data_IF_186375032514
#
_entry.id   IF_186375032514
#
_cell.length_a   1.000
_cell.length_b   1.000
_cell.length_c   1.000
_cell.angle_alpha   90.00
_cell.angle_beta   90.00
_cell.angle_gamma   90.00
#
_symmetry.space_group_name_H-M   'P 1'
#
loop_
_entity.id
_entity.type
_entity.pdbx_description
1 polymer ?
#
# COMPACT_ATOMS: atom_id res chain seq x y z
N UNK A 1 16.32 -42.51 7.76
CA UNK A 1 14.47 -41.85 7.06
C UNK A 1 14.80 -41.11 6.20
N UNK A 2 15.52 -39.95 6.21
CA UNK A 2 15.65 -38.80 5.44
C UNK A 2 16.10 -39.45 3.76
N UNK A 3 16.97 -40.33 3.56
CA UNK A 3 17.33 -40.67 2.85
C UNK A 3 16.67 -41.43 1.55
N UNK A 4 15.42 -42.21 1.78
CA UNK A 4 14.45 -43.47 0.71
C UNK A 4 13.57 -42.10 0.59
N UNK A 5 12.98 -41.27 1.31
CA UNK A 5 12.16 -40.22 0.95
C UNK A 5 12.77 -39.28 -0.42
N UNK A 6 14.37 -38.56 -0.17
CA UNK A 6 14.68 -38.12 -1.45
C UNK A 6 14.84 -39.06 -2.69
N UNK A 7 15.04 -40.58 -2.64
CA UNK A 7 15.50 -41.15 -3.28
C UNK A 7 13.89 -41.10 -3.99
N UNK A 8 13.11 -41.71 -3.79
CA UNK A 8 11.69 -41.49 -4.45
C UNK A 8 11.13 -40.74 -4.88
N UNK A 9 11.22 -39.16 -4.07
CA UNK A 9 10.87 -38.07 -4.47
C UNK A 9 11.90 -37.67 -5.97
N UNK A 10 12.62 -38.27 -5.73
CA UNK A 10 14.00 -38.12 -7.23
C UNK A 10 13.14 -38.90 -8.85
N UNK A 11 12.82 -39.69 -8.15
CA UNK A 11 12.10 -40.75 -8.90
C UNK A 11 10.47 -39.85 -9.44
N UNK A 12 10.12 -39.68 -8.80
CA UNK A 12 8.60 -38.89 -9.40
C UNK A 12 8.96 -37.66 -9.73
N UNK A 13 10.33 -37.02 -9.82
CA UNK A 13 10.44 -35.73 -10.76
C UNK A 13 11.15 -36.01 -12.22
N UNK A 14 11.85 -37.53 -12.17
CA UNK A 14 12.11 -37.79 -13.33
C UNK A 14 11.06 -38.09 -13.99
N UNK A 15 9.71 -39.04 -13.12
CA UNK A 15 8.71 -39.53 -14.09
C UNK A 15 7.82 -38.32 -14.58
N UNK A 16 7.87 -36.70 -13.69
CA UNK A 16 7.30 -35.74 -14.43
C UNK A 16 7.65 -35.15 -16.16
N UNK A 17 9.23 -36.00 -16.35
CA UNK A 17 9.33 -35.34 -17.84
C UNK A 17 9.96 -34.04 -17.82
N UNK A 18 10.50 -33.48 -16.74
CA UNK A 18 11.36 -32.13 -16.38
C UNK A 18 12.77 -32.34 -17.19
N UNK A 19 12.94 -31.67 -18.55
CA UNK A 19 14.38 -31.58 -19.22
C UNK A 19 15.45 -30.53 -18.27
N UNK A 20 16.38 -31.18 -18.19
CA UNK A 20 17.67 -30.27 -17.89
C UNK A 20 17.62 -28.66 -18.01
N UNK A 21 16.93 -28.33 -19.46
CA UNK A 21 16.53 -27.22 -19.57
C UNK A 21 15.12 -26.85 -18.76
N UNK A 22 14.56 -26.87 -18.66
CA UNK A 22 13.22 -26.69 -17.26
C UNK A 22 14.07 -26.18 -15.83
N UNK A 23 14.87 -27.30 -15.23
CA UNK A 23 15.10 -26.92 -14.21
C UNK A 23 16.44 -26.07 -14.53
N UNK A 24 17.17 -25.33 -15.16
CA UNK A 24 17.84 -24.35 -14.98
C UNK A 24 17.18 -22.86 -15.42
N UNK A 25 15.74 -22.83 -16.20
CA UNK A 25 15.47 -22.07 -16.26
C UNK A 25 14.50 -21.99 -15.05
N UNK A 26 13.95 -23.08 -14.19
CA UNK A 26 13.39 -22.54 -12.48
C UNK A 26 14.30 -22.22 -11.62
N UNK A 27 15.41 -22.85 -11.36
CA UNK A 27 16.38 -22.34 -10.80
C UNK A 27 16.87 -20.60 -11.21
N UNK A 28 17.08 -20.47 -12.67
CA UNK A 28 17.39 -18.88 -12.97
C UNK A 28 16.10 -17.75 -12.50
N UNK A 29 14.76 -17.83 -13.08
CA UNK A 29 14.09 -17.60 -12.46
C UNK A 29 13.46 -17.20 -11.10
N UNK A 30 13.64 -18.33 -10.21
CA UNK A 30 13.38 -18.08 -8.99
C UNK A 30 14.93 -16.93 -8.21
N UNK A 31 15.96 -17.18 -8.65
CA UNK A 31 16.95 -16.67 -8.03
C UNK A 31 16.70 -14.76 -8.45
N UNK A 32 16.34 -14.56 -9.66
CA UNK A 32 16.27 -13.47 -10.64
C UNK A 32 14.72 -12.90 -9.88
N UNK A 33 14.14 -13.47 -9.77
CA UNK A 33 12.31 -13.03 -9.03
C UNK A 33 12.77 -12.63 -7.90
N UNK A 34 13.72 -13.52 -6.86
CA UNK A 34 13.91 -12.86 -5.33
C UNK A 34 14.84 -12.04 -5.33
N UNK A 35 15.78 -11.62 -6.19
CA UNK A 35 16.28 -10.48 -6.19
C UNK A 35 15.90 -9.30 -6.40
N UNK A 36 14.76 -9.32 -7.54
CA UNK A 36 13.79 -8.27 -8.35
C UNK A 36 13.17 -7.34 -7.00
N UNK A 37 12.48 -8.62 -6.37
CA UNK A 37 12.08 -7.84 -5.19
C UNK A 37 12.28 -7.72 -4.47
N UNK A 38 13.54 -8.47 -3.87
CA UNK A 38 14.40 -7.53 -2.73
C UNK A 38 14.76 -5.80 -3.33
N UNK A 39 15.05 -5.65 -4.61
CA UNK A 39 14.96 -4.60 -5.15
C UNK A 39 14.03 -3.47 -5.02
N UNK A 40 12.69 -3.98 -5.47
CA UNK A 40 11.10 -3.30 -5.14
C UNK A 40 11.20 -3.07 -4.18
N UNK A 41 11.38 -3.62 -2.63
CA UNK A 41 11.46 -3.35 -1.36
C UNK A 41 12.07 -2.68 -1.32
N UNK A 42 13.38 -2.46 -1.60
CA UNK A 42 14.52 -1.38 -1.03
C UNK A 42 13.61 -0.44 -1.63
N UNK A 43 13.04 -0.15 -2.57
CA UNK A 43 12.35 1.13 -2.97
C UNK A 43 11.28 1.63 -2.05
N UNK A 44 10.48 0.38 -1.90
CA UNK A 44 9.19 0.88 -0.90
C UNK A 44 9.90 1.18 0.35
N UNK A 45 11.14 0.95 0.60
CA UNK A 45 11.51 1.12 2.15
C UNK A 45 11.90 2.59 2.20
N UNK A 46 12.45 3.25 0.81
CA UNK A 46 12.75 4.70 0.88
C UNK A 46 11.50 5.34 0.79
N UNK A 47 10.52 5.46 -0.28
CA UNK A 47 9.19 6.06 -0.18
C UNK A 47 8.66 5.92 1.51
N UNK A 48 8.32 4.49 2.29
CA UNK A 48 8.32 4.86 3.48
C UNK A 48 8.84 5.23 4.32
N UNK A 49 10.39 5.72 4.53
CA UNK A 49 11.00 6.70 5.42
C UNK A 49 10.68 7.76 4.91
N UNK A 50 10.09 8.60 3.64
CA UNK A 50 9.67 9.90 3.22
C UNK A 50 8.23 10.12 3.93
N UNK A 51 7.34 8.82 4.55
CA UNK A 51 5.93 9.23 4.86
C UNK A 51 5.81 8.85 6.10
N UNK A 52 6.79 8.12 6.90
CA UNK A 52 6.96 7.91 8.07
C UNK A 52 5.90 8.54 9.30
N UNK A 53 6.41 9.81 9.20
CA UNK A 53 5.75 10.82 10.40
C UNK A 53 4.55 10.77 9.84
N UNK A 54 3.61 10.47 9.19
CA UNK A 54 2.33 10.77 8.45
C UNK A 54 1.75 10.16 9.33
N UNK A 55 1.72 8.74 9.57
CA UNK A 55 0.20 7.48 9.96
C UNK A 55 0.75 6.39 10.38
N UNK A 56 0.42 5.50 11.70
CA UNK A 56 0.65 4.10 12.07
C UNK A 56 -0.10 2.94 11.20
N UNK A 57 -0.71 3.93 11.05
CA UNK A 57 -1.46 1.93 9.84
C UNK A 57 -0.36 2.24 8.76
N UNK A 58 0.45 3.15 7.76
CA UNK A 58 1.29 3.01 7.46
C UNK A 58 2.72 2.00 7.62
N UNK A 59 2.90 2.33 9.26
CA UNK A 59 3.86 1.33 9.67
C UNK A 59 3.55 -0.08 9.62
N UNK A 60 2.36 -0.44 9.76
CA UNK A 60 1.80 -1.85 9.94
C UNK A 60 1.98 -2.42 8.63
N UNK A 61 1.49 -1.52 7.82
CA UNK A 61 2.02 -2.41 6.35
C UNK A 61 3.26 -2.53 5.74
N UNK A 62 4.04 -1.43 6.29
CA UNK A 62 5.34 -1.68 5.99
C UNK A 62 6.38 -3.01 6.82
N UNK A 63 5.81 -3.11 8.36
CA UNK A 63 6.41 -4.17 9.07
C UNK A 63 6.01 -5.04 8.22
N UNK A 64 4.51 -5.49 8.06
CA UNK A 64 4.29 -6.71 7.08
C UNK A 64 4.92 -7.34 5.89
N UNK A 65 5.34 -6.14 5.16
CA UNK A 65 5.79 -6.09 3.94
C UNK A 65 7.63 -6.88 4.31
N UNK A 66 7.89 -6.28 5.24
CA UNK A 66 9.21 -6.47 5.90
C UNK A 66 9.42 -7.44 6.35
N UNK A 67 7.99 -8.20 6.73
CA UNK A 67 8.31 -9.90 7.53
C UNK A 67 8.04 -10.67 6.36
N UNK A 68 7.17 -10.60 5.38
CA UNK A 68 7.47 -11.23 4.49
C UNK A 68 8.31 -11.33 3.52
N UNK A 69 9.52 -10.26 3.49
CA UNK A 69 10.35 -10.16 2.81
C UNK A 69 11.74 -11.42 4.18
N UNK A 70 11.44 -11.07 5.21
CA UNK A 70 12.27 -11.74 6.28
C UNK A 70 12.31 -13.47 6.08
N UNK A 71 10.49 -13.69 5.56
CA UNK A 71 10.33 -15.17 5.13
C UNK A 71 10.95 -15.72 4.44
N UNK A 72 10.42 -15.14 2.89
CA UNK A 72 10.99 -15.40 1.60
C UNK A 72 12.67 -15.14 1.72
N UNK A 73 13.25 -14.39 2.16
CA UNK A 73 15.16 -14.20 2.11
C UNK A 73 15.23 -15.40 2.80
N UNK A 74 14.87 -16.18 4.09
CA UNK A 74 14.89 -17.41 4.76
C UNK A 74 14.54 -18.48 3.64
N UNK A 75 13.71 -18.94 2.81
CA UNK A 75 13.55 -19.67 2.13
C UNK A 75 14.55 -19.89 1.06
N UNK A 76 14.61 -18.64 0.46
CA UNK A 76 15.81 -18.52 -0.01
C UNK A 76 17.02 -18.88 0.22
N UNK A 77 17.44 -18.65 0.73
CA UNK A 77 19.12 -19.25 1.99
C UNK A 77 18.57 -20.81 2.25
N UNK A 78 17.58 -21.29 2.44
CA UNK A 78 17.36 -22.95 2.42
C UNK A 78 17.22 -23.46 1.19
N UNK A 79 17.32 -22.78 0.40
CA UNK A 79 17.18 -23.06 -1.50
C UNK A 79 18.35 -23.60 -1.93
N UNK A 80 19.54 -22.25 -1.20
CA UNK A 80 20.33 -21.98 -2.90
C UNK A 80 21.53 -21.96 -1.34
N UNK A 81 21.58 -21.90 -0.01
CA UNK A 81 22.86 -22.00 0.97
C UNK A 81 23.07 -23.92 1.72
N UNK A 82 21.87 -23.61 1.81
CA UNK A 82 21.55 -25.04 3.18
C UNK A 82 21.68 -25.87 2.09
N UNK A 83 20.58 -26.09 0.76
CA UNK A 83 20.77 -27.26 -0.55
C UNK A 83 21.78 -26.86 -1.76
N UNK A 84 22.70 -26.27 -1.44
CA UNK A 84 23.41 -25.53 -2.17
C UNK A 84 24.64 -26.37 -3.47
N UNK A 85 24.11 -27.87 -2.89
CA UNK A 85 25.68 -28.51 -2.79
C UNK A 85 25.84 -29.35 -4.51
N UNK A 86 24.19 -29.59 -4.89
CA UNK A 86 24.11 -29.88 -6.19
C UNK A 86 23.10 -29.26 -7.08
N UNK A 87 23.02 -28.77 -8.19
CA UNK A 87 22.61 -28.30 -9.01
C UNK A 87 21.01 -29.53 -8.98
N UNK A 88 20.91 -30.26 -8.31
CA UNK A 88 19.58 -31.30 -8.50
C UNK A 88 19.21 -31.02 -7.14
N UNK A 89 20.28 -30.88 -5.86
CA UNK A 89 19.56 -30.91 -4.90
C UNK A 89 18.96 -29.21 -4.58
N UNK A 90 18.96 -28.21 -5.19
CA UNK A 90 18.56 -26.70 -5.73
C UNK A 90 17.32 -27.05 -5.88
N UNK A 91 17.17 -27.93 -7.28
CA UNK A 91 16.16 -27.90 -8.17
C UNK A 91 14.84 -28.84 -7.25
N UNK A 92 15.67 -29.77 -7.02
CA UNK A 92 14.77 -30.62 -5.80
C UNK A 92 13.91 -29.52 -4.42
N UNK A 93 14.97 -28.68 -3.71
CA UNK A 93 14.56 -27.65 -2.94
C UNK A 93 13.70 -26.70 -3.31
N UNK A 94 13.63 -26.11 -4.78
CA UNK A 94 12.90 -25.35 -5.05
C UNK A 94 11.54 -25.76 -5.48
N UNK A 95 11.99 -26.64 -6.05
CA UNK A 95 10.46 -27.33 -6.25
C UNK A 95 9.50 -27.97 -4.90
N UNK A 96 10.08 -28.49 -3.77
CA UNK A 96 9.88 -29.35 -2.25
C UNK A 96 10.04 -27.98 -1.29
N UNK A 97 10.14 -26.66 -1.55
CA UNK A 97 9.41 -25.82 -0.73
C UNK A 97 8.60 -25.78 -0.54
N UNK A 98 7.61 -27.22 -0.68
CA UNK A 98 5.91 -27.43 -0.73
C UNK A 98 6.28 -28.52 1.00
N UNK A 99 7.31 -29.06 1.07
CA UNK A 99 7.33 -30.19 2.63
C UNK A 99 6.64 -29.70 3.71
N UNK A 100 6.78 -30.06 4.77
CA UNK A 100 5.96 -29.79 6.07
C UNK A 100 6.60 -28.52 6.32
N UNK A 101 7.81 -28.27 7.00
CA UNK A 101 8.39 -27.16 7.13
C UNK A 101 7.87 -25.82 6.35
N UNK A 102 7.89 -25.99 5.14
CA UNK A 102 6.91 -25.40 3.95
C UNK A 102 5.84 -25.05 4.10
N UNK A 103 4.95 -25.84 4.83
CA UNK A 103 3.67 -25.72 5.17
C UNK A 103 3.51 -24.34 5.92
N UNK A 104 4.17 -24.21 6.96
CA UNK A 104 4.49 -23.38 8.09
C UNK A 104 4.65 -21.83 7.47
N UNK A 105 6.09 -21.67 6.49
CA UNK A 105 5.98 -20.84 5.65
C UNK A 105 5.28 -20.03 5.05
N UNK A 106 4.54 -21.28 4.26
CA UNK A 106 3.36 -20.70 3.37
C UNK A 106 2.20 -20.29 3.79
N UNK A 107 1.68 -20.74 4.82
CA UNK A 107 0.55 -20.35 5.19
C UNK A 107 0.62 -18.86 6.37
N UNK A 108 2.56 -19.05 6.99
CA UNK A 108 2.70 -17.14 7.25
C UNK A 108 2.96 -16.15 6.03
N UNK A 109 3.16 -17.07 4.75
CA UNK A 109 3.13 -15.77 3.66
C UNK A 109 2.22 -15.27 3.01
N UNK A 110 0.87 -16.80 3.54
CA UNK A 110 -0.44 -15.92 3.04
C UNK A 110 -1.29 -14.78 4.05
N UNK A 111 -0.66 -15.12 4.79
CA UNK A 111 -1.32 -14.29 6.42
C UNK A 111 -0.86 -13.23 6.29
N UNK A 112 0.55 -13.16 5.67
CA UNK A 112 1.11 -11.68 5.71
C UNK A 112 0.33 -11.00 4.23
N UNK A 113 0.34 -11.60 3.20
CA UNK A 113 -0.19 -11.42 2.39
C UNK A 113 -1.47 -10.95 2.54
N UNK A 114 -2.64 -11.60 3.17
CA UNK A 114 -3.78 -11.16 3.16
C UNK A 114 -4.27 -10.05 4.09
N UNK A 115 -3.12 -10.19 5.28
CA UNK A 115 -2.89 -8.50 6.28
C UNK A 115 -2.55 -7.13 5.39
N UNK A 116 -1.62 -7.73 4.14
CA UNK A 116 -1.20 -6.39 3.88
C UNK A 116 -2.13 -6.11 2.71
N UNK A 117 -3.14 -6.66 2.28
CA UNK A 117 -4.43 -6.55 1.42
C UNK A 117 -5.31 -6.07 2.14
N UNK A 118 -5.50 -6.72 3.54
CA UNK A 118 -6.70 -6.05 3.71
C UNK A 118 -6.04 -4.51 4.39
N UNK A 119 -4.99 -3.97 5.03
CA UNK A 119 -4.81 -2.80 5.22
C UNK A 119 -4.58 -1.89 4.06
N UNK A 120 -4.12 -2.60 2.85
CA UNK A 120 -4.11 -1.37 1.81
C UNK A 120 -5.63 -1.27 1.26
N UNK A 121 -6.59 -2.29 1.69
CA UNK A 121 -7.92 -1.34 1.18
C UNK A 121 -8.51 -0.35 2.09
N UNK A 122 -8.31 -1.20 3.63
CA UNK A 122 -8.85 -0.38 4.78
C UNK A 122 -8.25 1.14 4.73
N UNK A 123 -6.96 1.61 4.25
CA UNK A 123 -6.04 2.53 4.06
C UNK A 123 -6.97 3.41 2.82
N UNK A 124 -7.48 2.82 1.87
CA UNK A 124 -8.27 3.18 0.41
C UNK A 124 -9.71 3.63 1.01
N UNK A 125 -10.53 2.84 1.73
CA UNK A 125 -11.67 2.85 2.53
C UNK A 125 -11.66 4.07 3.53
N UNK A 126 -10.83 4.39 3.92
CA UNK A 126 -10.90 5.35 5.01
C UNK A 126 -10.58 6.66 4.20
N UNK A 127 -9.98 6.76 3.25
CA UNK A 127 -9.72 8.08 2.77
C UNK A 127 -11.29 8.17 1.64
N UNK A 128 -11.83 7.14 1.11
CA UNK A 128 -12.97 7.37 0.40
C UNK A 128 -13.77 7.78 1.89
N UNK A 129 -13.82 7.52 2.73
CA UNK A 129 -14.96 7.95 4.09
C UNK A 129 -14.43 9.44 4.18
N UNK A 130 -13.35 9.89 4.25
CA UNK A 130 -13.32 11.01 4.61
C UNK A 130 -12.96 12.48 3.16
N UNK A 131 -13.90 11.57 2.13
CA UNK A 131 -13.38 12.27 0.51
C UNK A 131 -15.25 12.77 0.36
N UNK A 132 -15.92 11.59 0.84
CA UNK A 132 -17.16 11.79 0.70
C UNK A 132 -18.08 12.23 1.98
N UNK A 133 -17.22 12.89 2.97
CA UNK A 133 -17.94 13.84 3.94
C UNK A 133 -18.65 12.82 4.77
N UNK A 134 -18.17 11.53 5.13
CA UNK A 134 -18.46 10.38 5.95
C UNK A 134 -20.14 9.77 5.44
N UNK A 135 -20.44 10.12 3.97
CA UNK A 135 -21.51 9.40 3.43
C UNK A 135 -21.10 7.67 3.63
N UNK A 136 -21.89 7.62 4.30
CA UNK A 136 -22.00 5.58 4.79
C UNK A 136 -22.20 4.65 2.68
N UNK A 137 -23.46 5.17 2.30
CA UNK A 137 -23.74 4.85 1.23
C UNK A 137 -22.82 4.72 -0.07
N UNK A 138 -21.73 5.23 -0.28
CA UNK A 138 -20.60 5.46 -1.24
C UNK A 138 -19.68 4.29 -0.86
N UNK A 139 -19.75 3.80 0.57
CA UNK A 139 -18.39 3.35 1.27
C UNK A 139 -19.05 2.02 1.29
N UNK A 140 -20.47 1.91 1.54
CA UNK A 140 -20.84 0.55 2.07
C UNK A 140 -20.36 -0.24 0.86
N UNK A 141 -20.44 -0.20 -0.68
CA UNK A 141 -19.95 -0.89 -1.80
C UNK A 141 -18.30 -1.85 -1.62
N UNK A 142 -17.43 -0.66 -1.37
CA UNK A 142 -16.10 -0.79 -1.08
C UNK A 142 -15.79 -1.34 0.32
N UNK A 143 -16.70 -1.42 1.51
CA UNK A 143 -16.67 -2.41 2.41
C UNK A 143 -17.02 -3.66 2.37
N UNK A 144 -18.23 -3.93 1.39
CA UNK A 144 -18.39 -5.25 1.07
C UNK A 144 -17.91 -5.83 0.52
N UNK A 145 -16.82 -5.40 -0.55
CA UNK A 145 -16.09 -5.90 -1.30
C UNK A 145 -14.54 -6.61 -0.70
N UNK A 146 -14.49 -5.62 -0.01
CA UNK A 146 -13.22 -6.22 0.73
C UNK A 146 -13.33 -7.11 1.52
N UNK A 147 -14.82 -6.96 2.50
CA UNK A 147 -15.14 -8.12 3.14
C UNK A 147 -15.29 -9.40 2.52
N UNK A 148 -16.23 -9.21 1.24
CA UNK A 148 -15.97 -10.99 0.14
C UNK A 148 -14.68 -11.36 0.44
N UNK A 149 -13.87 -10.10 0.07
CA UNK A 149 -12.12 -10.31 -0.73
C UNK A 149 -11.59 -10.87 0.93
N UNK A 150 -11.61 -10.69 1.78
CA UNK A 150 -11.08 -10.83 2.56
C UNK A 150 -11.36 -12.89 3.34
N UNK A 151 -13.47 -12.47 3.45
CA UNK A 151 -13.17 -14.27 3.45
C UNK A 151 -12.95 -15.30 2.73
N UNK A 152 -12.74 -14.98 1.10
CA UNK A 152 -12.31 -15.37 -0.08
C UNK A 152 -10.68 -15.91 0.39
N UNK A 153 -9.56 -14.84 0.60
CA UNK A 153 -8.40 -15.11 1.07
C UNK A 153 -8.33 -16.36 2.36
N UNK A 154 -9.39 -15.48 3.09
CA UNK A 154 -9.06 -16.43 4.41
C UNK A 154 -9.35 -18.00 3.96
N UNK A 155 -10.42 -18.16 3.25
CA UNK A 155 -11.14 -19.74 2.51
C UNK A 155 -9.63 -20.48 1.81
N UNK A 156 -9.28 -19.79 1.15
CA UNK A 156 -7.80 -20.26 0.95
C UNK A 156 -6.72 -20.34 1.73
N UNK A 157 -6.00 -19.50 2.70
CA UNK A 157 -5.30 -19.61 4.01
C UNK A 157 -5.74 -20.88 4.65
N UNK A 158 -7.04 -20.96 5.09
CA UNK A 158 -7.72 -22.21 5.91
C UNK A 158 -7.43 -23.80 4.75
N UNK A 159 -7.74 -23.27 3.52
CA UNK A 159 -8.02 -24.34 2.39
C UNK A 159 -6.33 -25.30 1.78
N UNK A 160 -5.50 -24.54 2.35
CA UNK A 160 -3.86 -24.57 2.13
C UNK A 160 -3.67 -25.15 3.44
N UNK A 161 -4.00 -24.44 4.32
CA UNK A 161 -3.72 -25.48 5.90
C UNK A 161 -4.32 -26.32 5.71
N UNK A 162 -5.58 -27.21 5.69
CA UNK A 162 -5.91 -28.44 5.81
C UNK A 162 -5.90 -29.47 4.53
N UNK A 163 -5.85 -28.73 3.66
CA UNK A 163 -5.44 -30.24 2.16
C UNK A 163 -4.02 -30.39 2.38
N UNK A 164 -3.51 -31.96 2.56
CA UNK A 164 -2.60 -32.39 2.60
C UNK A 164 -2.14 -32.07 0.72
N UNK A 165 -0.83 -32.05 0.48
CA UNK A 165 -0.25 -31.38 -0.56
C UNK A 165 -0.41 -32.55 -1.98
N UNK A 166 -1.60 -33.40 -1.91
CA UNK A 166 -2.13 -34.85 -2.66
C UNK A 166 -3.22 -34.48 -3.09
N UNK A 167 -4.41 -33.60 -2.50
CA UNK A 167 -5.56 -33.75 -3.24
C UNK A 167 -5.33 -32.70 -4.52
N UNK A 168 -5.32 -33.39 -5.90
CA UNK A 168 -4.99 -31.76 -6.88
C UNK A 168 -6.53 -31.78 -7.29
N UNK A 169 -7.68 -32.01 -7.02
CA UNK A 169 -8.99 -31.58 -7.51
C UNK A 169 -9.62 -30.55 -6.34
N UNK A 170 -8.66 -30.62 -5.05
CA UNK A 170 -8.84 -29.63 -3.97
C UNK A 170 -7.98 -28.39 -4.22
N UNK A 171 -7.04 -28.54 -4.92
CA UNK A 171 -5.69 -27.67 -4.53
C UNK A 171 -6.41 -26.50 -6.18
N UNK A 172 -7.09 -27.26 -6.94
CA UNK A 172 -7.71 -26.44 -8.53
C UNK A 172 -9.10 -25.84 -8.00
N UNK A 173 -9.55 -25.79 -6.82
CA UNK A 173 -11.26 -25.58 -6.06
C UNK A 173 -10.18 -24.41 -5.45
N UNK A 174 -9.29 -24.40 -4.68
CA UNK A 174 -8.31 -23.13 -3.84
C UNK A 174 -7.53 -21.97 -4.67
N UNK A 175 -7.21 -23.03 -5.82
CA UNK A 175 -6.64 -21.39 -7.00
C UNK A 175 -7.80 -20.77 -7.27
N UNK A 176 -9.27 -21.46 -7.81
CA UNK A 176 -10.16 -20.57 -8.18
C UNK A 176 -10.30 -19.50 -7.61
N UNK A 177 -10.53 -19.83 -6.14
CA UNK A 177 -10.83 -19.35 -4.59
C UNK A 177 -9.62 -17.98 -5.12
N UNK A 178 -8.45 -18.19 -5.15
CA UNK A 178 -7.47 -16.81 -5.31
C UNK A 178 -7.94 -16.36 -6.46
N UNK A 179 -8.01 -16.73 -7.28
CA UNK A 179 -8.56 -15.71 -8.91
C UNK A 179 -9.61 -15.18 -8.44
N UNK A 180 -10.80 -15.52 -7.66
CA UNK A 180 -11.65 -14.76 -7.49
C UNK A 180 -11.89 -13.54 -6.97
N UNK A 181 -10.65 -13.66 -5.85
CA UNK A 181 -10.36 -12.96 -4.27
C UNK A 181 -9.38 -11.90 -5.14
N UNK A 182 -8.45 -12.42 -6.11
CA UNK A 182 -7.68 -11.37 -6.82
C UNK A 182 -7.87 -10.22 -7.76
N UNK A 183 -9.27 -11.13 -8.09
CA UNK A 183 -10.20 -10.22 -9.36
C UNK A 183 -10.89 -9.01 -8.55
N UNK A 184 -11.49 -9.88 -7.17
CA UNK A 184 -12.45 -8.73 -6.38
C UNK A 184 -11.66 -7.66 -6.16
N UNK A 185 -10.63 -8.19 -5.81
CA UNK A 185 -9.00 -7.11 -5.20
C UNK A 185 -9.32 -5.73 -6.32
N UNK A 186 -8.89 -6.77 -7.61
CA UNK A 186 -8.72 -5.01 -8.69
C UNK A 186 -9.92 -4.34 -8.54
N UNK A 187 -11.28 -4.98 -9.12
CA UNK A 187 -12.43 -4.45 -9.10
C UNK A 187 -12.23 -3.35 -7.60
N UNK A 188 -12.16 -3.82 -6.55
CA UNK A 188 -12.08 -2.74 -5.57
C UNK A 188 -11.52 -1.73 -5.81
N UNK A 189 -10.17 -1.87 -6.31
CA UNK A 189 -9.34 -0.57 -6.38
C UNK A 189 -9.59 0.28 -7.54
N UNK A 190 -10.05 -0.59 -8.39
CA UNK A 190 -10.67 0.46 -9.42
C UNK A 190 -12.29 1.08 -9.22
N UNK A 191 -12.72 0.66 -8.38
CA UNK A 191 -14.56 1.02 -8.14
C UNK A 191 -13.92 2.38 -7.14
N UNK A 192 -12.56 2.32 -6.29
CA UNK A 192 -12.65 3.63 -5.62
C UNK A 192 -11.34 4.20 -5.93
N UNK A 193 -10.87 3.76 -7.09
CA UNK A 193 -10.14 5.11 -7.96
C UNK A 193 -11.26 5.88 -8.53
N UNK A 194 -12.35 5.32 -9.07
CA UNK A 194 -13.54 6.19 -9.70
C UNK A 194 -14.12 6.70 -9.04
N UNK A 195 -14.42 6.39 -7.83
CA UNK A 195 -15.27 6.84 -6.52
C UNK A 195 -14.39 8.41 -6.24
N UNK A 196 -13.23 8.41 -6.32
CA UNK A 196 -12.34 9.47 -5.82
C UNK A 196 -12.25 10.34 -7.05
N UNK A 197 -11.82 10.11 -8.24
CA UNK A 197 -12.09 10.89 -9.24
C UNK A 197 -13.01 11.59 -9.66
N UNK A 198 -14.19 11.08 -9.70
CA UNK A 198 -15.35 11.24 -9.65
C UNK A 198 -15.91 12.66 -8.67
N UNK A 199 -15.46 12.19 -7.32
CA UNK A 199 -16.05 13.12 -6.14
C UNK A 199 -15.15 14.64 -6.44
N UNK A 200 -13.58 14.54 -6.81
CA UNK A 200 -12.59 15.70 -7.04
C UNK A 200 -13.21 16.29 -8.10
N UNK A 201 -13.97 15.42 -9.22
CA UNK A 201 -14.40 16.35 -10.49
C UNK A 201 -15.65 16.93 -10.07
N UNK A 202 -16.48 16.67 -9.06
CA UNK A 202 -17.26 16.96 -8.57
C UNK A 202 -17.36 18.47 -7.91
N UNK A 203 -16.20 18.27 -7.13
CA UNK A 203 -15.60 19.66 -6.56
C UNK A 203 -15.10 20.70 -7.08
N UNK A 204 -14.51 20.08 -8.59
CA UNK A 204 -13.83 21.09 -9.23
C UNK A 204 -14.61 22.20 -9.98
N UNK A 205 -15.62 21.41 -10.34
CA UNK A 205 -17.16 22.05 -10.74
C UNK A 205 -17.67 23.05 -9.72
N UNK A 206 -17.93 22.14 -9.03
CA UNK A 206 -18.55 23.33 -7.83
C UNK A 206 -17.71 25.05 -7.25
N UNK A 207 -16.57 24.74 -7.49
CA UNK A 207 -15.80 25.86 -6.65
C UNK A 207 -14.89 26.84 -7.89
N UNK A 208 -15.22 26.51 -9.25
CA UNK A 208 -14.63 27.53 -10.30
C UNK A 208 -13.34 27.31 -9.84
N UNK A 209 -12.61 26.91 -9.41
CA UNK A 209 -11.37 27.04 -8.78
C UNK A 209 -10.31 26.43 -10.31
N UNK A 210 -9.02 26.73 -10.60
CA UNK A 210 -7.83 26.61 -11.20
C UNK A 210 -7.89 24.99 -11.58
N UNK A 211 -8.21 24.71 -12.75
CA UNK A 211 -8.24 23.04 -12.94
C UNK A 211 -7.37 22.10 -12.95
N UNK A 212 -6.09 23.06 -13.16
CA UNK A 212 -4.78 22.66 -13.60
C UNK A 212 -3.89 22.00 -12.74
N UNK A 213 -4.24 22.25 -11.60
CA UNK A 213 -3.60 21.62 -10.06
C UNK A 213 -4.19 20.45 -9.79
N UNK A 214 -5.94 20.44 -9.98
CA UNK A 214 -6.86 19.32 -8.92
C UNK A 214 -6.27 18.51 -9.96
N UNK A 215 -6.31 18.65 -11.83
CA UNK A 215 -5.98 17.70 -12.63
C UNK A 215 -5.19 16.72 -12.70
N UNK A 216 -3.73 17.19 -12.50
CA UNK A 216 -2.21 16.63 -12.39
C UNK A 216 -2.53 15.70 -11.08
N UNK A 217 -3.07 16.02 -9.55
CA UNK A 217 -3.24 15.20 -8.83
C UNK A 217 -4.38 13.72 -8.70
N UNK A 218 -5.67 14.37 -9.78
CA UNK A 218 -6.31 13.39 -9.98
C UNK A 218 -5.76 12.28 -10.89
N UNK A 219 -4.85 12.68 -11.90
CA UNK A 219 -3.80 11.94 -13.49
C UNK A 219 -3.59 10.89 -12.37
N UNK A 220 -2.75 11.57 -10.91
CA UNK A 220 -2.06 10.68 -10.28
C UNK A 220 -1.99 9.38 -9.94
N UNK A 221 -3.47 10.07 -8.67
CA UNK A 221 -4.38 8.98 -8.39
C UNK A 221 -4.68 7.67 -9.36
N UNK A 222 -5.49 7.80 -10.46
CA UNK A 222 -5.85 7.33 -11.60
C UNK A 222 -5.01 7.00 -12.06
N UNK A 223 -3.56 6.74 -12.47
CA UNK A 223 -2.59 6.21 -12.57
C UNK A 223 -2.22 4.93 -11.76
N UNK A 224 -1.75 5.31 -10.51
CA UNK A 224 -1.72 4.37 -9.53
C UNK A 224 -2.85 3.31 -9.24
N UNK A 225 -4.25 3.75 -9.57
CA UNK A 225 -5.06 2.71 -9.63
C UNK A 225 -4.60 1.62 -10.63
N UNK A 226 -4.98 2.68 -11.31
CA UNK A 226 -5.09 2.08 -13.23
C UNK A 226 -3.66 0.62 -12.91
N UNK A 227 -2.68 0.84 -12.46
CA UNK A 227 -1.51 -0.01 -12.38
C UNK A 227 -1.81 -1.05 -11.65
N UNK A 228 -2.00 -0.74 -10.17
CA UNK A 228 -2.38 -1.69 -9.30
C UNK A 228 -3.58 -2.62 -9.31
N UNK A 229 -5.02 -2.05 -10.07
CA UNK A 229 -5.80 -3.05 -10.73
C UNK A 229 -5.40 -4.11 -12.22
N UNK A 230 -4.59 -3.68 -12.48
CA UNK A 230 -3.81 -4.09 -13.99
C UNK A 230 -3.15 -5.28 -13.41
N UNK A 231 -2.24 -5.01 -12.44
CA UNK A 231 -1.02 -5.99 -11.82
C UNK A 231 -1.93 -6.67 -11.35
N UNK A 232 -3.20 -6.75 -10.62
CA UNK A 232 -3.99 -8.03 -9.76
C UNK A 232 -4.81 -8.59 -11.16
N UNK A 233 -5.54 -8.03 -12.05
CA UNK A 233 -5.78 -8.43 -13.22
C UNK A 233 -4.72 -9.78 -14.34
N UNK A 234 -3.56 -9.47 -14.43
CA UNK A 234 -2.47 -10.25 -14.77
C UNK A 234 -1.87 -11.07 -13.61
N UNK A 235 -2.12 -10.97 -12.52
CA UNK A 235 -1.62 -12.39 -11.70
C UNK A 235 -2.70 -13.16 -11.64
N UNK A 236 -4.32 -13.01 -11.89
CA UNK A 236 -5.58 -13.34 -11.70
C UNK A 236 -5.35 -14.55 -12.63
N UNK A 237 -5.27 -13.58 -14.31
CA UNK A 237 -5.01 -14.18 -15.59
C UNK A 237 -4.09 -15.05 -15.46
N UNK A 238 -2.62 -15.28 -14.84
CA UNK A 238 -2.02 -15.95 -14.80
C UNK A 238 -2.00 -17.17 -13.95
N UNK A 239 -3.01 -17.09 -12.90
CA UNK A 239 -4.04 -18.03 -11.82
C UNK A 239 -4.23 -18.70 -12.79
N UNK A 240 -5.59 -18.56 -13.84
CA UNK A 240 -6.28 -19.26 -14.33
C UNK A 240 -5.72 -20.10 -15.14
N UNK A 241 -4.91 -19.29 -16.10
CA UNK A 241 -3.87 -20.24 -16.84
C UNK A 241 -2.89 -21.46 -16.32
N UNK A 242 -2.66 -21.36 -14.75
CA UNK A 242 -1.61 -21.90 -14.29
C UNK A 242 -2.48 -23.58 -13.69
N UNK A 243 -4.04 -23.29 -13.71
CA UNK A 243 -4.73 -24.00 -12.75
C UNK A 243 -5.25 -24.81 -13.79
N UNK A 244 -5.72 -24.26 -15.08
CA UNK A 244 -6.68 -25.12 -16.38
C UNK A 244 -5.28 -26.07 -17.26
N UNK A 245 -4.13 -25.92 -17.28
CA UNK A 245 -2.73 -26.85 -17.66
C UNK A 245 -2.74 -28.05 -16.63
N UNK A 246 -2.55 -29.25 -17.07
CA UNK A 246 -2.43 -30.21 -16.22
C UNK A 246 -1.33 -30.26 -15.59
N UNK A 247 -0.30 -29.90 -17.16
CA UNK A 247 1.16 -29.59 -16.86
C UNK A 247 1.72 -28.56 -17.51
N UNK A 248 1.67 -27.52 -16.42
CA UNK A 248 2.09 -26.16 -16.89
C UNK A 248 3.52 -25.90 -17.64
N UNK A 249 3.91 -25.25 -18.58
CA UNK A 249 4.97 -24.88 -19.27
C UNK A 249 5.89 -24.36 -18.08
N UNK A 250 7.39 -25.03 -17.84
CA UNK A 250 8.12 -24.05 -17.10
C UNK A 250 8.31 -22.58 -17.29
N UNK A 251 8.15 -22.22 -18.51
CA UNK A 251 7.96 -20.25 -19.10
C UNK A 251 6.54 -19.95 -18.14
N UNK A 252 4.88 -20.75 -18.16
CA UNK A 252 4.43 -20.16 -17.64
C UNK A 252 4.19 -20.05 -16.13
N UNK A 253 4.72 -20.77 -15.87
CA UNK A 253 5.54 -21.08 -14.03
C UNK A 253 6.49 -19.97 -14.08
N UNK A 254 7.48 -19.85 -14.76
CA UNK A 254 8.03 -18.34 -14.12
C UNK A 254 7.37 -17.36 -14.69
N UNK A 255 6.57 -16.94 -15.68
CA UNK A 255 5.46 -15.48 -15.70
C UNK A 255 4.75 -15.59 -14.52
N UNK A 256 4.43 -16.89 -14.11
CA UNK A 256 3.52 -16.56 -12.99
C UNK A 256 4.20 -15.88 -11.36
N UNK A 257 5.66 -16.84 -11.40
CA UNK A 257 6.47 -16.23 -10.22
C UNK A 257 6.79 -14.41 -10.12
N UNK A 258 6.54 -14.32 -11.59
CA UNK A 258 6.87 -12.56 -11.83
C UNK A 258 6.09 -12.15 -11.49
N UNK A 259 4.60 -12.81 -12.04
CA UNK A 259 3.39 -11.88 -11.32
C UNK A 259 3.51 -11.52 -9.91
N UNK A 260 3.07 -12.92 -9.27
CA UNK A 260 3.30 -12.74 -7.96
C UNK A 260 4.20 -11.87 -7.19
N UNK A 261 5.26 -11.78 -7.91
CA UNK A 261 6.59 -10.80 -7.14
C UNK A 261 6.15 -9.56 -7.35
N UNK A 262 5.88 -8.77 -7.93
CA UNK A 262 5.24 -7.33 -8.78
C UNK A 262 4.05 -7.22 -7.96
N UNK A 263 2.99 -8.52 -7.79
CA UNK A 263 1.92 -7.66 -7.55
C UNK A 263 1.88 -6.90 -5.66
N UNK A 264 3.12 -7.39 -5.05
CA UNK A 264 2.50 -6.87 -3.82
C UNK A 264 3.51 -5.89 -3.32
N UNK A 265 4.33 -5.68 -3.80
CA UNK A 265 5.16 -4.14 -3.99
C UNK A 265 4.58 -3.02 -4.56
N UNK A 266 3.95 -3.11 -6.17
CA UNK A 266 3.47 -2.56 -6.77
C UNK A 266 1.70 -1.93 -5.73
N UNK A 267 1.11 -3.17 -5.17
CA UNK A 267 -0.17 -3.12 -4.14
C UNK A 267 0.58 -1.90 -3.06
N UNK A 268 1.66 -2.26 -2.19
CA UNK A 268 2.02 -1.53 -1.40
C UNK A 268 2.07 -0.07 -1.50
N UNK A 269 2.86 0.18 -2.72
CA UNK A 269 3.64 1.69 -3.34
C UNK A 269 3.17 2.10 -3.74
N UNK A 270 1.79 2.11 -4.40
CA UNK A 270 0.54 2.67 -4.84
C UNK A 270 -0.31 3.40 -4.07
N UNK A 271 -0.65 2.68 -2.50
CA UNK A 271 -1.24 2.80 -1.94
C UNK A 271 -0.46 4.07 -0.70
N UNK A 272 0.73 3.46 -0.62
CA UNK A 272 1.43 5.01 0.28
C UNK A 272 1.82 6.08 -0.41
N UNK A 273 2.06 6.19 -2.34
CA UNK A 273 2.00 7.20 -3.20
C UNK A 273 0.80 7.85 -2.57
N UNK A 274 -0.57 7.48 -2.57
CA UNK A 274 -1.82 7.73 -2.74
C UNK A 274 -2.01 8.22 -1.42
N UNK A 275 -1.75 7.81 -0.22
CA UNK A 275 -0.83 8.36 0.80
C UNK A 275 -0.03 9.54 1.08
N UNK A 276 0.53 9.83 0.80
CA UNK A 276 1.61 10.74 0.92
C UNK A 276 0.82 12.28 0.44
N UNK A 277 0.59 12.31 -1.09
CA UNK A 277 -0.16 13.21 -1.82
C UNK A 277 -1.57 13.48 -1.38
N UNK A 278 -2.42 12.95 -0.40
CA UNK A 278 -3.58 13.79 0.05
C UNK A 278 -2.81 14.00 1.46
N UNK A 279 -2.30 13.56 2.63
CA UNK A 279 -1.29 14.38 3.22
C UNK A 279 -0.70 16.29 3.04
N UNK A 280 -0.20 16.06 2.01
CA UNK A 280 0.77 16.75 1.40
C UNK A 280 -0.27 17.86 1.04
N UNK A 281 -1.99 17.53 0.75
CA UNK A 281 -3.08 18.63 0.22
C UNK A 281 -3.52 19.50 1.58
N UNK A 282 -3.17 18.93 2.80
CA UNK A 282 -4.19 18.92 4.15
C UNK A 282 -3.13 20.11 4.41
N UNK A 283 -1.85 20.18 3.95
CA UNK A 283 -0.86 21.24 4.79
C UNK A 283 -1.17 22.49 3.92
N UNK A 284 -1.33 22.53 2.99
CA UNK A 284 -1.38 23.58 1.92
C UNK A 284 -2.43 24.42 2.32
N UNK A 285 -4.00 23.71 2.87
CA UNK A 285 -5.01 24.29 3.29
C UNK A 285 -4.74 24.96 4.27
N UNK A 286 -4.16 24.40 5.49
CA UNK A 286 -3.64 25.20 6.66
C UNK A 286 -2.55 25.44 6.75
N UNK A 287 -1.82 26.09 6.08
CA UNK A 287 -0.97 26.95 5.81
C UNK A 287 -1.47 28.70 6.06
N UNK A 288 -1.72 29.12 7.21
CA UNK A 288 -2.75 30.33 7.85
C UNK A 288 -2.44 30.86 5.84
N UNK A 289 -3.69 30.92 5.59
CA UNK A 289 -3.98 32.31 4.49
C UNK A 289 -3.35 33.79 5.61
N UNK A 290 -1.91 33.69 5.12
CA UNK A 290 -1.47 35.18 5.83
C UNK A 290 -2.61 36.60 5.45
N UNK A 291 -3.40 36.31 5.98
CA UNK A 291 -4.12 37.63 5.88
C UNK A 291 -2.64 38.69 5.87
N UNK A 292 -2.19 38.94 4.89
CA UNK A 292 -1.74 40.34 4.46
C UNK A 292 -3.29 40.63 3.95
N UNK A 293 -3.58 40.99 4.34
CA UNK A 293 -4.85 41.85 4.83
C UNK A 293 -3.92 43.34 4.96
N UNK A 294 -3.25 43.69 4.29
CA UNK A 294 -2.81 45.15 3.86
C UNK A 294 -3.35 45.41 2.43
N UNK A 295 -4.68 44.88 2.50
CA UNK A 295 -6.13 45.44 1.81
C UNK A 295 -5.93 46.70 2.85
N UNK A 296 -4.97 48.19 3.02
CA UNK A 296 -4.58 49.08 2.76
C UNK A 296 -4.79 49.78 1.60
N UNK A 297 -6.00 49.46 0.76
CA UNK A 297 -6.04 50.30 -0.53
C UNK A 297 -6.55 51.29 0.13
N UNK A 298 -5.50 52.16 -0.08
CA UNK A 298 -5.75 54.11 -0.15
C UNK A 298 -6.18 54.38 -0.89
N UNK A 299 -7.38 54.41 -0.70
CA UNK A 299 -8.44 55.22 -2.07
C UNK A 299 -7.83 56.46 -1.77
N UNK A 300 -7.37 57.21 -2.67
CA UNK A 300 -7.19 58.60 -2.76
C UNK A 300 -8.62 59.42 -2.70
N UNK A 301 -9.01 59.87 -1.16
CA UNK A 301 -9.97 60.49 -0.80
C UNK A 301 -9.21 61.63 -2.14
N UNK A 302 -9.76 62.08 -2.97
CA UNK A 302 -9.95 63.23 -3.72
C UNK A 302 -10.21 64.44 -2.80
N UNK A 303 -9.48 64.74 -2.14
CA UNK A 303 -10.18 66.49 -1.23
C UNK A 303 -10.25 67.43 -2.18
N UNK A 304 -10.93 67.64 -3.02
CA UNK A 304 -11.15 69.39 -3.21
C UNK A 304 -10.26 70.18 -2.19
N UNK A 305 -9.22 70.53 -2.29
CA UNK A 305 -8.36 71.42 -1.86
C UNK A 305 -8.76 72.58 -1.75
N UNK A 306 -9.74 73.02 -1.00
CA UNK A 306 -9.70 74.51 -1.11
C UNK A 306 -8.87 75.29 -0.06
N UNK A 307 -7.72 75.67 0.18
CA UNK A 307 -7.21 76.78 1.20
C UNK A 307 -6.79 76.69 2.42
N UNK A 308 -5.81 76.15 2.90
CA UNK A 308 -4.85 77.57 3.61
C UNK A 308 -4.15 76.94 4.86
N UNK A 309 -2.88 77.29 4.55
CA UNK A 309 -1.81 77.36 5.42
C UNK A 309 -1.83 76.79 7.44
N UNK A 310 -1.42 75.79 7.31
CA UNK A 310 -0.67 75.83 8.94
C UNK A 310 0.01 75.03 9.03
N UNK A 311 1.58 74.97 9.17
CA UNK A 311 2.87 74.13 9.57
C UNK A 311 2.44 74.00 10.91
N UNK A 312 2.59 72.45 11.29
CA UNK A 312 3.33 72.24 12.69
C UNK A 312 3.91 70.79 12.64
N UNK A 313 4.59 70.65 13.30
CA UNK A 313 6.25 69.63 13.17
C UNK A 313 5.97 68.73 13.88
N UNK A 314 6.96 67.62 13.17
CA UNK A 314 7.40 66.62 13.69
C UNK A 314 7.92 66.34 15.30
N UNK A 315 7.16 64.87 16.09
CA UNK A 315 7.68 64.69 17.30
C UNK A 315 6.41 63.19 17.99
N UNK A 316 6.95 62.40 17.47
CA UNK A 316 7.11 61.14 18.38
C UNK A 316 7.05 59.76 17.81
N UNK A 317 8.46 59.28 18.38
CA UNK A 317 8.54 57.89 18.08
C UNK A 317 8.52 58.04 19.34
N UNK A 318 7.90 56.27 19.53
CA UNK A 318 7.89 55.35 21.13
C UNK A 318 7.07 55.28 21.97
N UNK A 319 5.96 54.31 21.37
CA UNK A 319 5.23 53.75 22.01
C UNK A 319 4.58 52.33 21.91
N UNK A 320 5.26 51.27 21.11
CA UNK A 320 4.89 49.78 20.42
C UNK A 320 5.57 48.85 21.02
N UNK A 321 5.90 48.52 22.30
CA UNK A 321 6.64 47.78 22.71
C UNK A 321 6.54 47.24 24.55
N UNK A 322 5.54 47.57 24.72
CA UNK A 322 5.15 47.15 26.00
C UNK A 322 4.04 46.61 26.26
N UNK A 323 3.11 45.36 25.19
CA UNK A 323 1.97 45.29 24.98
C UNK A 323 2.13 43.43 24.53
N UNK A 324 3.46 43.21 24.25
CA UNK A 324 3.52 41.45 24.01
C UNK A 324 3.82 41.10 25.23
N UNK A 325 4.26 41.51 26.54
CA UNK A 325 4.93 40.27 27.88
C UNK A 325 3.89 39.87 28.40
N UNK A 326 1.95 40.43 28.53
CA UNK A 326 1.64 40.11 29.43
C UNK A 326 0.16 38.94 28.60
N UNK A 327 0.87 38.51 27.02
CA UNK A 327 -0.03 37.19 27.17
C UNK A 327 0.24 35.97 26.91
N UNK A 328 1.61 35.58 27.64
CA UNK A 328 2.23 34.63 27.57
C UNK A 328 2.41 33.81 29.05
N UNK A 329 1.84 34.69 30.28
CA UNK A 329 1.66 34.10 31.22
C UNK A 329 0.14 33.69 32.09
N UNK A 330 -0.77 34.33 30.99
CA UNK A 330 -2.28 33.59 31.32
C UNK A 330 -2.53 32.28 31.07
N UNK A 331 -1.88 31.52 29.76
CA UNK A 331 -1.91 30.69 29.01
C UNK A 331 -1.14 28.98 30.19
N UNK A 332 -0.11 29.77 30.60
CA UNK A 332 1.14 28.78 31.42
C UNK A 332 -0.13 28.19 32.81
N UNK A 333 -0.98 29.60 33.57
CA UNK A 333 -1.46 28.93 34.48
C UNK A 333 -2.77 28.30 33.83
N UNK A 334 -3.58 28.08 33.03
CA UNK A 334 -4.24 27.21 32.83
C UNK A 334 -3.65 26.06 32.46
N UNK A 335 -2.91 25.65 31.52
CA UNK A 335 -2.37 24.40 31.49
C UNK A 335 -2.37 23.77 32.31
N UNK A 336 -1.46 24.31 33.96
CA UNK A 336 -1.70 23.38 34.99
C UNK A 336 -2.64 23.60 36.09
N UNK A 337 -3.66 23.99 35.69
CA UNK A 337 -4.56 23.88 36.80
C UNK A 337 -5.48 22.13 35.74
N UNK A 338 -5.32 22.31 34.47
CA UNK A 338 -5.89 20.67 33.96
C UNK A 338 -4.69 19.81 33.90
N UNK A 339 -4.04 19.81 34.47
CA UNK A 339 -2.86 18.60 35.11
C UNK A 339 -2.99 18.39 36.31
N UNK A 340 -3.62 19.15 37.25
CA UNK A 340 -3.95 18.68 38.65
C UNK A 340 -5.64 18.24 38.65
N UNK A 341 -6.26 18.89 37.58
CA UNK A 341 -7.60 18.26 38.00
C UNK A 341 -7.54 16.43 37.50
N UNK A 342 -6.75 15.86 36.43
CA UNK A 342 -6.59 14.47 36.05
C UNK A 342 -6.02 13.71 37.37
N UNK A 343 -5.72 14.15 38.35
CA UNK A 343 -5.01 13.35 38.96
C UNK A 343 -5.80 13.33 40.45
N UNK A 344 -6.93 13.47 40.83
CA UNK A 344 -7.96 13.62 41.68
C UNK A 344 -8.95 12.31 41.23
N UNK A 345 -9.37 12.07 39.52
CA UNK A 345 -10.24 11.05 39.35
C UNK A 345 -9.94 9.71 38.80
N UNK A 346 -8.48 9.48 39.45
CA UNK A 346 -7.76 7.80 39.67
C UNK A 346 -7.68 7.85 41.17
#
# INVERSE_FOLDING_TARGET
>A
MSDSNSTMLHQAILQAGFTVHDEKLLIATSLHVIIFQAFLKGIYTVIFGGTMYAYVTISVLYITNIAALAIQWYSTKFQFIDNGISRDTIFVAVYLTAGIDALALRIAMDVLAVVSLVLSDGLLIWRCFNLWNRSVYAISILVFLTFVEAALMLTQTIGSAIVPLRAVSLQVKLDLVIMAGTLISGCTIAIATVQIAYRIHLFMKHQNMSSTKFQHITNLVLQSGIVSSLSLLIFSVMTILMTRSPTPSTQLMSFYYWAGVMLFPITGISTTIMVARVATLSDESNAPISEHLTGIQFRPQSAACTGTDAQIPVVLQGLEDTTRSLSIEDDQAQASNLMKKNKQEV
#
